data_IF_092981051414
#
_entry.id   IF_092981051414
#
_cell.length_a   1.000
_cell.length_b   1.000
_cell.length_c   1.000
_cell.angle_alpha   90.00
_cell.angle_beta   90.00
_cell.angle_gamma   90.00
#
_symmetry.space_group_name_H-M   'P 1'
#
loop_
_entity.id
_entity.type
_entity.pdbx_description
1 polymer ?
#
# COMPACT_ATOMS: atom_id res chain seq x y z
N UNK A 1 -16.37 7.48 -4.24
CA UNK A 1 -15.92 7.35 -3.23
C UNK A 1 -14.81 8.14 -2.35
N UNK A 2 -14.12 9.05 -3.31
CA UNK A 2 -13.08 10.26 -2.57
C UNK A 2 -13.58 11.39 -2.36
N UNK A 3 -14.94 11.78 -3.08
CA UNK A 3 -15.82 12.87 -2.95
C UNK A 3 -16.31 12.66 -1.74
N UNK A 4 -16.94 11.39 -1.33
CA UNK A 4 -17.64 11.41 -0.20
C UNK A 4 -16.80 11.44 0.93
N UNK A 5 -16.09 11.18 0.97
CA UNK A 5 -15.00 10.39 2.02
C UNK A 5 -14.16 12.33 2.27
N UNK A 6 -13.82 12.75 1.33
CA UNK A 6 -13.44 14.31 1.46
C UNK A 6 -14.42 15.25 2.12
N UNK A 7 -15.24 15.17 2.49
CA UNK A 7 -16.34 15.91 3.36
C UNK A 7 -16.55 15.26 4.86
N UNK A 8 -15.68 13.93 5.02
CA UNK A 8 -15.63 13.14 6.22
C UNK A 8 -14.50 14.10 7.34
N UNK A 9 -14.79 14.58 8.81
CA UNK A 9 -13.68 14.38 9.33
C UNK A 9 -13.96 13.75 10.79
N UNK A 10 -13.14 12.44 10.64
CA UNK A 10 -13.02 11.80 11.67
C UNK A 10 -11.25 11.61 12.15
N UNK A 11 -10.98 11.44 13.41
CA UNK A 11 -9.91 11.28 13.89
C UNK A 11 -9.15 9.69 13.08
N UNK A 12 -8.65 9.61 12.48
CA UNK A 12 -7.92 8.45 11.81
C UNK A 12 -6.79 8.21 11.81
N UNK A 13 -5.90 6.95 11.81
CA UNK A 13 -4.41 7.33 11.80
C UNK A 13 -3.97 7.73 10.18
N UNK A 14 -2.92 8.38 10.12
CA UNK A 14 -2.19 8.41 8.76
C UNK A 14 -2.09 7.07 8.14
N UNK A 15 -1.80 6.79 6.95
CA UNK A 15 -1.14 5.46 5.88
C UNK A 15 0.39 5.73 6.17
N UNK A 16 1.02 6.54 6.56
CA UNK A 16 2.56 6.37 7.13
C UNK A 16 2.67 5.39 8.22
N UNK A 17 1.50 4.88 8.95
CA UNK A 17 1.57 4.59 10.34
C UNK A 17 1.23 2.70 9.57
N UNK A 18 0.71 2.85 8.92
CA UNK A 18 0.79 1.64 8.07
C UNK A 18 2.00 0.96 7.42
N UNK A 19 3.17 2.01 7.08
CA UNK A 19 3.94 1.76 6.61
C UNK A 19 5.25 1.77 7.55
N UNK A 20 5.19 2.16 9.19
CA UNK A 20 5.91 1.95 10.20
C UNK A 20 5.90 0.99 10.49
N UNK A 21 4.20 0.31 10.45
CA UNK A 21 4.09 -1.35 11.10
C UNK A 21 4.73 -2.14 10.11
N UNK A 22 5.06 -2.14 8.85
CA UNK A 22 5.50 -2.60 7.90
C UNK A 22 6.61 -2.74 8.02
N UNK A 23 7.41 -1.39 8.22
CA UNK A 23 9.30 -1.60 8.38
C UNK A 23 8.96 -2.21 9.69
N UNK A 24 8.71 -2.18 11.04
CA UNK A 24 8.95 -2.80 12.28
C UNK A 24 8.68 -4.40 12.24
N UNK A 25 7.89 -4.54 11.46
CA UNK A 25 8.01 -6.11 10.89
C UNK A 25 9.01 -6.66 10.48
N UNK A 26 9.13 -5.77 9.45
CA UNK A 26 10.82 -6.17 8.33
C UNK A 26 12.13 -6.30 9.19
N UNK A 27 11.77 -4.87 10.44
CA UNK A 27 12.92 -4.72 11.36
C UNK A 27 13.45 -6.02 12.08
N UNK A 28 12.18 -6.90 12.51
CA UNK A 28 12.47 -7.70 13.65
C UNK A 28 12.66 -9.25 12.82
N UNK A 29 13.64 -10.09 13.37
CA UNK A 29 13.70 -11.20 12.63
C UNK A 29 13.01 -12.20 13.56
N UNK A 30 12.32 -11.92 14.93
CA UNK A 30 11.57 -13.15 15.33
C UNK A 30 10.46 -12.73 14.95
N UNK A 31 9.97 -11.66 14.45
CA UNK A 31 8.59 -11.91 13.76
C UNK A 31 8.55 -12.22 12.08
N UNK A 32 9.71 -12.09 11.55
CA UNK A 32 9.90 -12.40 10.39
C UNK A 32 11.33 -13.77 10.00
N UNK A 33 10.78 -14.50 9.98
CA UNK A 33 12.40 -15.52 10.88
C UNK A 33 12.63 -16.32 9.28
N UNK A 34 11.51 -15.91 8.85
CA UNK A 34 12.01 -17.17 7.07
C UNK A 34 12.69 -15.89 6.31
N UNK A 35 12.59 -14.61 6.31
CA UNK A 35 12.52 -13.48 5.76
C UNK A 35 14.53 -13.72 5.42
N UNK A 36 14.78 -13.69 4.56
CA UNK A 36 16.42 -13.59 3.93
C UNK A 36 16.79 -12.42 4.40
N UNK A 37 18.11 -12.23 4.96
CA UNK A 37 18.60 -11.03 4.93
C UNK A 37 18.64 -10.23 3.79
N UNK A 38 19.43 -10.59 2.68
CA UNK A 38 19.07 -9.90 1.23
C UNK A 38 17.59 -9.51 1.15
N UNK A 39 16.65 -9.96 1.50
CA UNK A 39 15.19 -9.60 1.20
C UNK A 39 15.05 -8.96 2.04
N UNK A 40 15.35 -8.80 3.00
CA UNK A 40 14.83 -8.29 4.63
C UNK A 40 15.97 -6.83 4.16
N UNK A 41 16.88 -6.45 3.42
CA UNK A 41 17.15 -5.17 3.40
C UNK A 41 16.46 -4.31 2.00
N UNK A 42 16.07 -5.45 1.24
CA UNK A 42 15.51 -5.07 0.35
C UNK A 42 14.41 -4.24 0.47
N UNK A 43 13.17 -5.19 1.32
CA UNK A 43 11.94 -4.34 2.02
C UNK A 43 12.17 -2.96 2.75
N UNK A 44 13.26 -3.37 3.26
CA UNK A 44 13.95 -2.51 4.50
C UNK A 44 14.02 -0.82 3.43
N UNK A 45 14.76 -0.83 2.29
CA UNK A 45 14.97 0.03 1.68
C UNK A 45 13.93 0.50 0.98
N UNK A 46 13.23 -0.45 0.35
CA UNK A 46 11.75 -0.03 -0.60
C UNK A 46 11.21 0.89 0.66
N UNK A 47 10.76 0.79 1.72
CA UNK A 47 9.80 0.72 2.44
C UNK A 47 10.08 2.58 2.60
N UNK A 48 11.65 3.02 3.08
CA UNK A 48 12.12 3.79 3.53
C UNK A 48 12.20 4.33 2.54
N UNK A 49 12.64 4.03 0.92
CA UNK A 49 12.76 5.05 0.43
C UNK A 49 11.83 6.10 -0.39
N UNK A 50 10.04 4.48 -1.05
CA UNK A 50 9.16 4.94 -1.31
C UNK A 50 8.51 6.29 -0.19
N UNK A 51 8.22 5.64 1.23
CA UNK A 51 7.55 6.71 1.94
C UNK A 51 8.49 7.71 1.43
N UNK A 52 9.26 8.37 1.50
CA UNK A 52 10.13 9.44 1.98
C UNK A 52 9.88 10.41 0.48
N UNK A 53 9.85 9.29 -0.86
CA UNK A 53 9.37 10.09 -2.12
C UNK A 53 7.90 10.52 -1.82
N UNK A 54 6.88 9.29 -1.51
CA UNK A 54 5.63 10.11 -1.06
C UNK A 54 5.45 11.18 -0.14
N UNK A 55 6.32 10.74 1.01
CA UNK A 55 5.32 12.25 1.70
C UNK A 55 6.45 13.66 1.07
N UNK A 56 7.52 13.58 0.38
CA UNK A 56 8.61 15.00 -0.05
C UNK A 56 7.74 15.43 -0.96
N UNK A 57 6.55 14.86 -1.87
CA UNK A 57 6.12 15.06 -3.04
C UNK A 57 4.25 15.92 -2.57
N UNK A 58 4.00 16.29 -1.13
CA UNK A 58 3.61 16.85 -0.39
C UNK A 58 1.79 16.88 -1.27
N UNK A 59 1.57 16.15 -1.25
CA UNK A 59 -0.12 15.91 -2.18
C UNK A 59 -1.19 16.73 -1.13
N UNK A 60 -2.23 16.72 -1.43
CA UNK A 60 -3.20 17.39 -0.22
C UNK A 60 -3.80 15.97 0.11
N UNK A 61 -3.99 16.00 1.34
CA UNK A 61 -4.55 14.48 1.92
C UNK A 61 -6.16 15.10 2.36
N UNK A 62 -6.83 13.74 2.58
CA UNK A 62 -8.42 13.37 2.88
C UNK A 62 -8.41 12.34 3.41
N UNK A 63 -9.54 11.81 4.41
CA UNK A 63 -9.76 10.72 4.15
C UNK A 63 -9.70 9.37 3.44
N UNK A 64 -9.67 8.60 3.27
CA UNK A 64 -8.82 7.35 2.23
C UNK A 64 -10.01 5.78 3.21
N UNK A 65 -10.19 5.31 2.18
CA UNK A 65 -10.48 4.07 2.55
C UNK A 65 -9.00 3.08 3.38
N UNK A 66 -8.03 3.23 2.39
CA UNK A 66 -6.89 2.46 2.92
C UNK A 66 -6.43 1.60 1.84
N UNK A 67 -7.31 0.59 1.53
CA UNK A 67 -7.97 -0.53 0.61
C UNK A 67 -8.64 -0.79 -0.46
N UNK A 68 -9.31 0.06 -0.94
CA UNK A 68 -10.13 0.44 -2.16
C UNK A 68 -9.66 -0.66 -3.14
N UNK A 69 -8.91 -1.83 -3.04
CA UNK A 69 -9.22 -2.59 -4.10
C UNK A 69 -10.65 -3.90 -4.36
N UNK A 70 -10.76 -4.20 -5.75
CA UNK A 70 -11.79 -4.93 -6.15
C UNK A 70 -12.25 -5.95 -5.16
N UNK A 71 -11.48 -6.40 -4.28
CA UNK A 71 -11.93 -7.60 -3.36
C UNK A 71 -13.00 -7.02 -2.20
N UNK A 72 -12.82 -5.41 -1.68
CA UNK A 72 -13.53 -4.87 -0.65
C UNK A 72 -14.55 -3.38 -1.92
N UNK A 73 -15.70 -4.14 -2.73
CA UNK A 73 -16.27 -3.77 -3.73
C UNK A 73 -17.28 -4.85 -3.79
N UNK A 74 -18.66 -4.53 -3.42
CA UNK A 74 -19.39 -5.13 -3.44
C UNK A 74 -20.80 -4.87 -4.25
N UNK A 75 -21.35 -5.08 -5.34
CA UNK A 75 -22.18 -5.22 -6.62
C UNK A 75 -23.23 -5.19 -5.17
N UNK A 76 -24.20 -4.12 -5.25
CA UNK A 76 -25.76 -3.99 -4.68
C UNK A 76 -26.98 -3.78 -5.33
N UNK A 77 -28.00 -3.98 -5.02
CA UNK A 77 -29.54 -3.32 -5.73
C UNK A 77 -29.22 -1.49 -5.77
N UNK A 78 -28.33 -1.40 -5.32
CA UNK A 78 -28.47 0.33 -5.46
C UNK A 78 -26.95 0.73 -5.72
N UNK A 79 -26.36 0.34 -6.24
CA UNK A 79 -24.81 0.61 -6.47
C UNK A 79 -23.77 -0.08 -5.83
N UNK A 80 -22.76 0.44 -6.25
CA UNK A 80 -21.22 -0.24 -6.00
C UNK A 80 -21.17 -0.41 -4.57
N UNK A 81 -20.95 -0.49 -3.53
CA UNK A 81 -20.44 -0.50 -2.06
C UNK A 81 -19.14 -0.79 -1.49
N UNK A 82 -18.62 0.15 -1.07
CA UNK A 82 -16.93 0.11 -0.45
C UNK A 82 -17.53 -0.43 1.19
N UNK A 83 -16.74 -1.68 1.67
CA UNK A 83 -16.62 -2.20 2.16
C UNK A 83 -15.30 -3.07 2.74
N UNK A 84 -15.11 -2.90 4.27
CA UNK A 84 -13.90 -3.14 4.85
C UNK A 84 -12.92 -1.51 5.24
N UNK A 85 -13.37 -0.78 5.55
CA UNK A 85 -13.11 0.23 6.14
C UNK A 85 -12.15 0.28 7.56
N UNK A 86 -11.82 -1.25 7.66
CA UNK A 86 -10.66 -0.94 8.57
C UNK A 86 -9.23 -0.50 8.67
N UNK A 87 -9.32 -0.10 7.49
CA UNK A 87 -7.82 0.40 6.61
C UNK A 87 -7.86 1.72 6.92
N UNK A 88 -9.05 2.29 6.66
CA UNK A 88 -9.35 3.63 6.65
C UNK A 88 -8.42 4.75 7.50
N UNK A 89 -7.53 5.22 6.43
CA UNK A 89 -6.56 6.50 7.33
C UNK A 89 -6.82 8.19 6.04
N UNK A 90 -5.80 9.01 6.83
CA UNK A 90 -5.39 10.00 6.34
C UNK A 90 -4.42 9.96 5.02
N UNK A 91 -4.56 10.48 3.95
CA UNK A 91 -3.19 10.48 3.08
C UNK A 91 -3.91 11.29 1.94
N UNK A 92 -2.73 10.88 0.42
CA UNK A 92 -3.16 11.37 -0.83
C UNK A 92 -4.09 10.60 -1.17
N UNK A 93 -5.27 10.69 -2.12
CA UNK A 93 -5.46 10.35 -3.21
C UNK A 93 -4.89 8.84 -3.86
N UNK A 94 -3.74 9.15 -3.92
CA UNK A 94 -2.90 8.66 -5.01
C UNK A 94 -2.67 7.24 -4.38
N UNK A 95 -2.53 7.15 -2.86
CA UNK A 95 -2.52 5.79 -2.30
C UNK A 95 -3.48 4.62 -2.24
N UNK A 96 -4.47 5.87 -2.32
CA UNK A 96 -5.62 4.46 -2.81
C UNK A 96 -6.38 4.05 -3.98
N UNK A 97 -5.48 4.99 -4.87
CA UNK A 97 -5.83 4.60 -6.32
C UNK A 97 -4.76 3.52 -6.47
N UNK A 98 -3.47 3.71 -5.47
CA UNK A 98 -2.81 2.32 -6.54
C UNK A 98 -3.22 1.16 -5.84
N UNK A 99 -4.38 1.11 -5.01
CA UNK A 99 -4.90 -0.08 -4.37
C UNK A 99 -6.06 -0.51 -5.77
N UNK A 100 -6.51 0.17 -6.41
CA UNK A 100 -7.78 0.02 -7.60
C UNK A 100 -6.47 -0.68 -8.99
N UNK A 101 -7.20 -1.13 -9.98
CA UNK A 101 -6.64 -1.73 -11.04
C UNK A 101 -6.11 -0.40 -12.14
N UNK A 102 -5.05 -0.38 -12.64
CA UNK A 102 -4.53 0.67 -13.70
C UNK A 102 -5.49 1.98 -14.08
N UNK A 103 -6.18 1.03 -15.24
CA UNK A 103 -7.55 1.77 -15.47
C UNK A 103 -8.40 2.82 -14.53
N UNK A 104 -8.28 2.48 -13.83
CA UNK A 104 -9.06 3.71 -12.42
C UNK A 104 -8.46 4.90 -12.23
N UNK A 105 -7.29 4.91 -12.47
CA UNK A 105 -6.20 6.22 -12.62
C UNK A 105 -6.88 6.84 -13.86
N UNK A 106 -7.21 6.54 -15.17
CA UNK A 106 -7.69 7.43 -15.88
C UNK A 106 -9.74 8.41 -15.79
N UNK A 107 -9.89 8.19 -14.50
CA UNK A 107 -11.41 8.65 -14.29
C UNK A 107 -10.99 9.41 -13.18
N UNK A 108 -9.50 10.22 -12.62
CA UNK A 108 -9.28 10.93 -11.79
C UNK A 108 -8.82 11.90 -12.17
N UNK A 109 -9.45 13.40 -12.53
CA UNK A 109 -8.90 14.46 -12.80
C UNK A 109 -7.82 14.91 -11.94
N UNK A 110 -6.42 15.04 -13.09
CA UNK A 110 -5.70 16.33 -12.21
C UNK A 110 -4.82 15.20 -11.05
N UNK A 111 -4.87 13.79 -11.34
CA UNK A 111 -4.46 12.63 -10.52
C UNK A 111 -2.59 12.99 -10.71
N UNK A 112 -1.57 12.84 -9.90
CA UNK A 112 -0.06 12.74 -9.61
C UNK A 112 0.15 11.02 -10.87
N UNK A 113 0.15 11.10 -11.72
CA UNK A 113 0.52 9.40 -12.30
C UNK A 113 1.68 9.14 -11.46
N UNK A 114 2.83 9.63 -11.19
CA UNK A 114 4.38 9.62 -10.44
C UNK A 114 3.81 8.76 -9.17
N UNK A 115 3.10 9.94 -8.28
CA UNK A 115 3.04 9.79 -7.07
C UNK A 115 1.81 8.09 -7.19
N UNK A 116 1.41 8.31 -7.63
CA UNK A 116 0.39 6.77 -8.16
C UNK A 116 1.73 5.14 -8.39
N UNK A 117 2.37 5.52 -9.44
CA UNK A 117 3.21 4.74 -9.44
C UNK A 117 4.19 4.70 -8.02
N UNK A 118 4.96 5.74 -7.36
CA UNK A 118 5.14 5.38 -6.09
C UNK A 118 4.70 5.12 -5.05
N UNK A 119 3.55 5.06 -4.37
CA UNK A 119 1.94 4.95 -3.90
C UNK A 119 2.12 2.56 -4.24
N UNK A 120 2.13 2.21 -5.91
CA UNK A 120 2.04 1.32 -5.99
C UNK A 120 3.37 0.10 -5.57
N UNK A 121 4.46 0.64 -5.87
CA UNK A 121 5.52 -0.04 -5.14
C UNK A 121 5.54 0.03 -3.68
N UNK A 122 4.97 1.01 -3.17
CA UNK A 122 5.23 1.15 -1.75
C UNK A 122 3.92 0.35 -1.22
N UNK A 123 2.86 0.07 -1.75
CA UNK A 123 1.75 -1.12 -1.38
C UNK A 123 2.45 -2.49 -1.43
N UNK A 124 3.49 -2.39 -2.71
CA UNK A 124 3.77 -3.94 -3.07
C UNK A 124 5.27 -4.42 -1.88
N UNK A 125 5.61 -3.70 -1.76
CA UNK A 125 6.72 -3.54 -0.58
C UNK A 125 5.68 -3.96 0.70
N UNK A 126 5.25 -2.92 1.20
CA UNK A 126 3.83 -3.14 2.53
C UNK A 126 3.63 -4.95 1.99
N UNK A 127 2.68 -5.15 1.09
CA UNK A 127 2.20 -6.56 1.25
C UNK A 127 3.11 -7.88 0.89
N UNK A 128 4.26 -7.37 0.38
CA UNK A 128 5.44 -8.68 0.78
C UNK A 128 5.64 -8.61 1.95
N UNK A 129 6.21 -7.50 2.96
CA UNK A 129 6.88 -7.22 4.31
C UNK A 129 5.42 -8.04 5.04
N UNK A 130 3.70 -8.10 5.10
CA UNK A 130 3.21 -9.14 5.87
C UNK A 130 3.24 -10.50 5.62
N UNK A 131 3.06 -10.79 3.91
CA UNK A 131 3.03 -12.28 3.54
C UNK A 131 4.83 -13.18 4.76
N UNK A 132 5.45 -12.31 5.37
CA UNK A 132 6.51 -12.69 5.57
C UNK A 132 6.29 -12.99 7.81
N UNK A 133 5.02 -11.85 8.17
CA UNK A 133 4.98 -12.11 9.67
C UNK A 133 4.66 -13.93 9.55
N UNK A 134 5.70 -13.87 10.71
CA UNK A 134 5.10 -15.32 11.10
C UNK A 134 3.66 -15.68 11.76
N UNK A 135 2.76 -15.13 12.11
CA UNK A 135 1.68 -15.18 12.08
C UNK A 135 0.34 -14.64 10.61
N UNK A 136 0.97 -15.16 9.65
CA UNK A 136 0.66 -14.45 7.93
C UNK A 136 -0.62 -15.34 7.84
N UNK A 137 -2.06 -15.42 8.04
CA UNK A 137 -2.91 -16.72 7.67
C UNK A 137 -3.35 -16.61 6.13
N UNK A 138 -2.80 -15.90 5.91
CA UNK A 138 -3.53 -15.53 4.07
C UNK A 138 -2.84 -16.82 3.62
N UNK A 139 -3.65 -17.44 2.84
CA UNK A 139 -3.72 -18.43 1.60
C UNK A 139 -2.85 -18.54 0.88
N UNK A 140 -1.64 -19.08 0.55
CA UNK A 140 -0.32 -19.25 0.09
C UNK A 140 0.24 -17.67 -0.04
N UNK A 141 0.16 -17.23 1.24
CA UNK A 141 1.26 -15.92 1.62
C UNK A 141 2.05 -16.51 1.04
N UNK A 142 3.40 -16.92 1.26
CA UNK A 142 4.51 -17.25 1.32
C UNK A 142 5.24 -17.15 0.05
N UNK A 143 4.50 -18.11 -1.31
CA UNK A 143 4.23 -18.49 -2.68
C UNK A 143 4.06 -16.41 -3.11
N UNK A 144 3.04 -15.98 -2.84
CA UNK A 144 3.18 -14.33 -2.86
C UNK A 144 3.71 -13.90 -2.39
N UNK A 145 4.28 -13.61 -1.17
CA UNK A 145 5.55 -13.13 -0.34
C UNK A 145 6.51 -13.22 -1.66
N UNK A 146 7.09 -14.63 -2.13
CA UNK A 146 8.18 -14.54 -3.28
C UNK A 146 7.75 -13.45 -4.26
N UNK A 147 6.93 -14.31 -4.74
CA UNK A 147 6.62 -13.46 -6.27
C UNK A 147 6.72 -11.81 -6.45
N UNK A 148 6.36 -11.03 -4.92
CA UNK A 148 6.07 -9.25 -4.31
C UNK A 148 7.27 -9.12 -4.59
N UNK A 149 8.16 -10.06 -4.13
CA UNK A 149 9.71 -9.73 -3.63
C UNK A 149 10.67 -9.80 -5.21
N UNK A 150 10.40 -10.33 -6.36
CA UNK A 150 10.63 -10.68 -7.35
C UNK A 150 10.36 -9.55 -8.19
N UNK A 151 8.72 -9.04 -8.26
CA UNK A 151 8.40 -7.64 -8.54
C UNK A 151 9.06 -6.42 -8.04
N UNK A 152 9.61 -6.32 -6.77
CA UNK A 152 10.05 -4.95 -5.89
C UNK A 152 11.86 -5.35 -6.35
N UNK A 153 12.32 -6.41 -6.24
CA UNK A 153 13.89 -6.32 -7.35
C UNK A 153 13.55 -5.88 -8.83
N UNK A 154 12.64 -6.45 -9.53
CA UNK A 154 12.93 -5.66 -10.78
C UNK A 154 12.37 -4.36 -10.93
N UNK A 155 11.28 -3.63 -10.49
CA UNK A 155 11.26 -2.11 -10.38
C UNK A 155 12.48 -1.74 -9.69
N UNK A 156 13.23 -2.09 -8.61
CA UNK A 156 14.27 -1.24 -7.62
C UNK A 156 15.75 -1.24 -9.22
N UNK A 157 15.74 -2.18 -10.10
CA UNK A 157 16.85 -2.14 -10.59
C UNK A 157 16.59 -1.58 -11.85
N UNK A 158 15.36 -0.75 -12.22
CA UNK A 158 14.98 0.23 -13.39
C UNK A 158 15.07 1.39 -12.47
N UNK A 159 14.65 1.89 -11.32
CA UNK A 159 14.20 3.06 -10.56
C UNK A 159 15.57 3.58 -9.79
N UNK A 160 16.64 2.38 -10.03
CA UNK A 160 17.94 2.52 -9.09
C UNK A 160 17.47 2.90 -7.52
N UNK A 161 16.62 2.59 -6.99
CA UNK A 161 16.26 2.49 -5.43
C UNK A 161 17.54 1.67 -4.26
#
# INVERSE_FOLDING_TARGET
>A
LHTGLREINLPTPHFTDRVAEAQSLVGDPVLTPELRATDRELLANALRTLLTAVVQRGSKEQLLHGEPHPGNLLNTRDGPLFIDLQTACRGPVEFDVAHAPEAVSAHYPNLDTELVDQCRLLKLAMVAAWRWDRNDEFPDGRPMGEDLLRQLRAASDRLRL
#
